data_IF_255727728794
#
_entry.id   IF_255727728794
#
_cell.length_a   1.000
_cell.length_b   1.000
_cell.length_c   1.000
_cell.angle_alpha   90.00
_cell.angle_beta   90.00
_cell.angle_gamma   90.00
#
_symmetry.space_group_name_H-M   'P 1'
#
loop_
_entity.id
_entity.type
_entity.pdbx_description
1 polymer ?
#
# COMPACT_ATOMS: atom_id res chain seq x y z
N UNK A 1 8.21 -14.59 -2.92
CA UNK A 1 8.53 -12.61 -2.72
C UNK A 1 9.85 -13.05 -2.31
N UNK A 2 10.82 -12.03 -2.35
CA UNK A 2 12.39 -11.44 -1.67
C UNK A 2 11.63 -10.16 -1.40
N UNK A 3 13.38 -9.61 -0.88
CA UNK A 3 13.60 -8.76 -0.14
C UNK A 3 13.70 -7.61 -1.95
N UNK A 4 14.30 -8.15 -2.65
CA UNK A 4 14.83 -7.65 -4.12
C UNK A 4 13.66 -7.11 -4.81
N UNK A 5 12.81 -8.21 -4.78
CA UNK A 5 11.49 -7.56 -5.11
C UNK A 5 10.36 -6.84 -4.87
N UNK A 6 10.65 -6.80 -3.42
CA UNK A 6 10.06 -5.75 -2.38
C UNK A 6 10.57 -4.38 -2.83
N UNK A 7 11.86 -4.17 -2.86
CA UNK A 7 12.63 -2.83 -3.51
C UNK A 7 12.25 -2.78 -4.86
N UNK A 8 12.10 -3.47 -5.81
CA UNK A 8 11.33 -3.57 -6.89
C UNK A 8 9.81 -2.79 -7.18
N UNK A 9 8.95 -3.24 -5.88
CA UNK A 9 7.31 -2.91 -5.72
C UNK A 9 7.88 -1.23 -5.43
N UNK A 10 8.36 -0.89 -4.32
CA UNK A 10 8.77 0.27 -3.61
C UNK A 10 9.21 1.10 -4.71
N UNK A 11 10.30 0.37 -6.09
CA UNK A 11 10.88 1.17 -6.35
C UNK A 11 9.70 1.84 -7.76
N UNK A 12 8.91 1.03 -8.29
CA UNK A 12 8.18 1.15 -9.55
C UNK A 12 6.92 2.38 -8.88
N UNK A 13 6.65 1.90 -7.49
CA UNK A 13 5.35 2.38 -6.75
C UNK A 13 6.30 4.25 -6.81
N UNK A 14 7.35 4.62 -6.32
CA UNK A 14 7.44 5.71 -6.58
C UNK A 14 8.09 6.56 -7.62
N UNK A 15 7.98 5.45 -9.26
CA UNK A 15 8.26 6.15 -9.97
C UNK A 15 7.11 6.59 -11.42
N UNK A 16 5.89 5.46 -10.88
CA UNK A 16 4.80 5.97 -11.31
C UNK A 16 3.78 6.99 -10.79
N UNK A 17 3.14 7.27 -11.86
CA UNK A 17 1.92 7.84 -11.40
C UNK A 17 0.60 7.15 -11.27
N UNK A 18 0.60 6.20 -11.79
CA UNK A 18 -0.91 5.41 -11.64
C UNK A 18 -0.27 4.11 -10.30
N UNK A 19 -1.47 4.10 -9.61
CA UNK A 19 -1.39 3.00 -8.76
C UNK A 19 -1.02 1.81 -9.17
N UNK A 20 -0.40 0.47 -8.91
CA UNK A 20 0.71 -0.34 -9.26
C UNK A 20 -0.31 -1.59 -8.30
N UNK A 21 0.00 -2.43 -9.41
CA UNK A 21 -0.23 -4.23 -8.52
C UNK A 21 0.24 -4.07 -7.24
N UNK A 22 -0.65 -4.38 -6.28
CA UNK A 22 0.20 -4.62 -4.81
C UNK A 22 -0.52 -6.22 -4.75
N UNK A 23 0.67 -7.15 -4.57
CA UNK A 23 1.06 -8.69 -4.08
C UNK A 23 0.96 -8.73 -2.75
N UNK A 24 -0.27 -8.44 -1.76
CA UNK A 24 -0.72 -8.19 -0.34
C UNK A 24 -0.56 -9.62 0.18
N UNK A 25 -1.05 -10.59 -0.39
CA UNK A 25 -1.15 -12.10 -0.26
C UNK A 25 0.62 -12.38 -0.03
N UNK A 26 1.01 -12.12 -1.15
CA UNK A 26 2.50 -13.12 -1.12
C UNK A 26 3.87 -12.19 -0.19
N UNK A 27 3.54 -10.49 -0.17
CA UNK A 27 4.25 -10.01 1.03
C UNK A 27 3.99 -10.20 2.08
N UNK A 28 2.36 -10.73 2.46
CA UNK A 28 2.03 -11.71 4.07
C UNK A 28 2.89 -12.53 4.39
N UNK A 29 3.36 -13.25 3.40
CA UNK A 29 4.03 -14.74 3.51
C UNK A 29 5.30 -14.56 3.60
N UNK A 30 5.81 -13.60 2.89
CA UNK A 30 7.30 -13.47 3.14
C UNK A 30 7.55 -12.79 4.59
N UNK A 31 6.69 -11.41 5.17
CA UNK A 31 6.81 -11.32 6.14
C UNK A 31 6.77 -12.37 7.27
N UNK A 32 5.44 -13.26 7.24
CA UNK A 32 5.21 -14.09 8.45
C UNK A 32 6.40 -15.44 7.66
N UNK A 33 6.77 -15.66 6.98
CA UNK A 33 8.14 -16.68 7.16
C UNK A 33 9.67 -15.97 7.80
N UNK A 34 9.91 -14.82 7.51
CA UNK A 34 10.67 -13.91 8.51
C UNK A 34 10.72 -14.20 10.14
N UNK A 35 9.34 -13.57 10.51
CA UNK A 35 8.80 -14.04 11.55
C UNK A 35 9.12 -14.90 12.24
N UNK A 36 8.76 -16.38 11.18
CA UNK A 36 8.64 -17.30 12.31
C UNK A 36 10.24 -17.64 12.13
N UNK A 37 10.91 -18.03 11.69
CA UNK A 37 12.75 -18.09 11.31
C UNK A 37 13.31 -17.00 12.44
N UNK A 38 12.92 -15.66 12.30
CA UNK A 38 13.39 -15.00 13.56
C UNK A 38 13.42 -15.91 15.37
N UNK A 39 12.38 -16.57 15.35
CA UNK A 39 11.13 -16.85 16.54
C UNK A 39 12.29 -18.46 16.60
N UNK A 40 12.44 -19.09 15.27
CA UNK A 40 13.20 -20.27 15.53
C UNK A 40 14.41 -19.86 15.62
N UNK A 41 15.43 -19.32 15.32
CA UNK A 41 16.88 -18.66 15.68
C UNK A 41 17.08 -18.09 17.54
N UNK A 42 15.96 -17.82 17.80
CA UNK A 42 16.28 -17.19 19.41
C UNK A 42 16.21 -18.27 20.61
N UNK A 43 16.07 -19.52 19.27
CA UNK A 43 16.55 -20.90 20.37
C UNK A 43 17.76 -21.34 20.76
N UNK A 44 18.99 -21.02 19.72
CA UNK A 44 20.10 -21.01 19.49
C UNK A 44 21.36 -19.82 19.71
N UNK A 45 21.77 -19.89 20.67
CA UNK A 45 22.36 -18.62 20.66
C UNK A 45 23.81 -18.54 19.66
N UNK A 46 23.90 -20.06 19.31
CA UNK A 46 25.13 -20.08 18.13
C UNK A 46 24.99 -19.40 16.55
N UNK A 47 23.67 -19.09 16.63
CA UNK A 47 23.04 -18.81 15.66
C UNK A 47 22.94 -17.22 15.26
N UNK A 48 23.94 -16.37 16.51
CA UNK A 48 23.47 -14.73 16.19
C UNK A 48 23.77 -14.03 15.20
N UNK A 49 24.65 -14.62 14.56
CA UNK A 49 24.78 -13.77 12.89
C UNK A 49 23.74 -13.71 12.07
N UNK A 50 23.11 -15.28 11.95
CA UNK A 50 21.97 -15.31 11.03
C UNK A 50 20.56 -14.42 11.81
N UNK A 51 20.59 -14.78 13.13
CA UNK A 51 19.74 -13.89 13.61
C UNK A 51 18.98 -12.60 13.57
N UNK A 52 20.78 -11.46 13.60
CA UNK A 52 20.48 -10.13 12.92
C UNK A 52 20.63 -10.42 11.73
N UNK A 53 20.49 -11.12 10.79
CA UNK A 53 20.49 -11.19 9.27
C UNK A 53 18.92 -10.80 8.79
N UNK A 54 18.57 -12.07 9.83
CA UNK A 54 17.16 -12.15 9.54
C UNK A 54 16.31 -11.13 10.20
N UNK A 55 16.82 -10.57 11.45
CA UNK A 55 16.30 -9.10 11.98
C UNK A 55 16.40 -7.97 10.70
N UNK A 56 17.61 -7.52 10.47
CA UNK A 56 17.66 -6.65 9.47
C UNK A 56 17.15 -6.61 8.39
N UNK A 57 16.69 -7.60 8.06
CA UNK A 57 16.08 -8.16 6.43
C UNK A 57 14.33 -7.80 7.11
N UNK A 58 13.73 -8.63 8.21
CA UNK A 58 12.74 -8.28 8.56
C UNK A 58 12.41 -6.68 8.64
N UNK A 59 13.10 -5.76 9.27
CA UNK A 59 12.98 -4.63 9.58
C UNK A 59 13.01 -3.58 8.46
N UNK A 60 13.94 -3.88 7.05
CA UNK A 60 14.10 -3.26 5.90
C UNK A 60 12.40 -3.41 5.05
N UNK A 61 12.30 -4.90 5.36
CA UNK A 61 10.90 -5.42 4.62
C UNK A 61 9.58 -4.65 5.17
N UNK A 62 9.77 -4.70 6.36
CA UNK A 62 8.77 -3.83 7.14
C UNK A 62 8.16 -2.33 6.78
N UNK A 63 9.92 -1.71 6.78
CA UNK A 63 10.25 -0.34 6.16
C UNK A 63 9.33 -0.43 4.57
N UNK A 64 10.15 -1.08 3.64
CA UNK A 64 9.64 -0.89 2.15
C UNK A 64 8.07 -1.46 2.39
N UNK A 65 7.22 -1.75 2.98
CA UNK A 65 5.30 -2.18 2.74
C UNK A 65 5.31 -0.89 3.12
N UNK A 66 5.84 -0.30 4.22
CA UNK A 66 5.01 0.61 4.76
C UNK A 66 4.74 2.05 4.06
N UNK A 67 6.52 2.47 3.45
CA UNK A 67 6.67 3.07 2.44
C UNK A 67 5.53 2.95 0.93
N UNK A 68 5.82 1.90 0.52
CA UNK A 68 4.73 1.41 -0.29
C UNK A 68 3.24 1.89 -0.49
N UNK A 69 2.44 1.07 0.97
CA UNK A 69 1.38 1.91 1.35
C UNK A 69 1.30 3.17 1.67
N UNK A 70 2.08 4.04 2.32
CA UNK A 70 2.01 5.42 2.48
C UNK A 70 1.95 6.31 0.81
N UNK A 71 2.66 5.42 0.06
CA UNK A 71 2.89 6.24 -1.46
C UNK A 71 1.31 5.99 -2.08
N UNK A 72 0.93 4.54 -2.39
CA UNK A 72 -0.46 4.42 -2.54
C UNK A 72 -1.25 5.13 -1.92
N UNK A 73 -1.34 5.65 -0.81
CA UNK A 73 -2.59 5.87 -0.16
C UNK A 73 -2.73 8.02 -0.31
N UNK A 74 -1.52 8.00 -1.00
CA UNK A 74 -1.17 9.27 -1.50
C UNK A 74 -2.02 9.05 -2.93
N UNK A 75 -1.63 7.99 -3.78
CA UNK A 75 -2.36 7.83 -5.09
C UNK A 75 -3.41 7.85 -4.77
N UNK A 76 -4.24 7.60 -4.22
CA UNK A 76 -5.86 7.25 -3.95
C UNK A 76 -6.50 8.17 -3.42
N UNK A 77 -5.43 8.65 -2.55
CA UNK A 77 -6.17 10.38 -2.19
C UNK A 77 -6.04 11.55 -3.38
N UNK A 78 -5.44 11.61 -4.31
CA UNK A 78 -5.44 12.00 -5.89
C UNK A 78 -6.52 12.21 -6.63
N UNK A 79 -6.25 10.48 -6.52
CA UNK A 79 -7.25 10.00 -7.61
C UNK A 79 -9.06 10.66 -7.28
N UNK A 80 -8.88 9.86 -6.09
CA UNK A 80 -10.36 10.67 -5.47
C UNK A 80 -10.76 11.73 -5.82
N UNK A 81 -9.75 12.92 -5.46
CA UNK A 81 -10.42 14.10 -5.69
C UNK A 81 -10.60 14.09 -6.81
N UNK A 82 -9.67 14.26 -7.74
CA UNK A 82 -9.54 14.17 -9.68
C UNK A 82 -11.32 13.80 -10.03
N UNK A 83 -11.89 12.24 -9.27
CA UNK A 83 -12.92 11.90 -9.39
C UNK A 83 -14.01 12.41 -9.31
N UNK A 84 -13.59 12.79 -8.10
CA UNK A 84 -15.22 13.40 -7.38
C UNK A 84 -15.11 15.04 -8.09
N UNK A 85 -14.53 15.74 -8.66
CA UNK A 85 -14.64 16.79 -9.41
C UNK A 85 -15.06 16.52 -11.11
N UNK A 86 -15.00 15.73 -11.79
CA UNK A 86 -14.77 15.84 -12.80
C UNK A 86 -15.80 15.03 -13.79
N UNK A 87 -16.64 13.94 -12.80
CA UNK A 87 -16.57 12.49 -13.12
C UNK A 87 -18.06 12.13 -12.16
N UNK A 88 -18.74 12.61 -13.20
CA UNK A 88 -20.40 11.36 -12.38
C UNK A 88 -20.31 9.71 -12.69
N UNK A 89 -18.95 9.59 -12.00
CA UNK A 89 -18.57 7.89 -11.66
C UNK A 89 -19.00 7.12 -10.59
N UNK A 90 -20.63 7.12 -11.19
CA UNK A 90 -20.74 6.00 -10.12
C UNK A 90 -20.36 4.41 -9.77
N UNK A 91 -19.79 4.35 -11.23
CA UNK A 91 -19.84 2.15 -11.56
C UNK A 91 -18.80 1.82 -12.74
N UNK A 92 -17.56 2.78 -12.77
CA UNK A 92 -16.40 2.39 -13.24
C UNK A 92 -15.49 1.84 -12.76
N UNK A 93 -15.41 0.34 -12.98
CA UNK A 93 -14.43 -0.58 -11.59
C UNK A 93 -13.01 -0.62 -12.12
N UNK A 94 -12.93 0.59 -13.65
CA UNK A 94 -11.43 0.72 -14.17
C UNK A 94 -11.40 1.59 -12.94
N UNK A 95 -11.44 2.54 -12.22
CA UNK A 95 -10.96 3.28 -11.29
C UNK A 95 -10.50 2.84 -10.18
N UNK A 96 -10.91 1.90 -9.56
CA UNK A 96 -10.26 0.94 -8.36
C UNK A 96 -9.37 0.07 -9.27
N UNK A 97 -8.68 -0.19 -10.29
CA UNK A 97 -7.77 -1.34 -11.14
C UNK A 97 -6.72 -0.42 -10.10
N UNK A 98 -5.96 -1.82 -9.64
CA UNK A 98 -4.84 -2.29 -8.48
C UNK A 98 -4.93 -1.77 -7.34
N UNK A 99 -6.30 -1.76 -6.94
CA UNK A 99 -6.75 -1.10 -5.55
C UNK A 99 -6.62 -1.81 -4.99
N UNK A 100 -6.46 -2.19 -3.24
CA UNK A 100 -6.72 -3.19 -2.56
C UNK A 100 -8.21 -3.12 -2.21
N UNK A 101 -8.65 -4.07 -1.54
CA UNK A 101 -10.18 -4.12 -1.35
C UNK A 101 -10.56 -2.12 0.00
N UNK A 102 -9.49 -2.48 0.67
CA UNK A 102 -9.43 -1.35 1.67
C UNK A 102 -9.32 -0.33 1.12
N UNK A 103 -8.43 0.11 -0.10
CA UNK A 103 -7.90 1.15 -0.48
C UNK A 103 -9.25 1.96 -1.25
N UNK A 104 -10.17 0.47 -2.27
CA UNK A 104 -11.23 1.15 -2.91
C UNK A 104 -12.54 1.50 -1.78
N UNK A 105 -12.61 1.36 -0.75
CA UNK A 105 -13.56 1.60 0.49
C UNK A 105 -12.76 3.07 1.04
N UNK A 106 -11.78 3.38 1.11
CA UNK A 106 -11.34 4.52 1.16
C UNK A 106 -11.26 5.64 0.06
N UNK A 107 -10.98 4.94 -1.20
CA UNK A 107 -11.20 5.69 -2.08
C UNK A 107 -12.93 6.22 -2.35
N UNK A 108 -13.53 5.37 -2.00
CA UNK A 108 -15.08 5.47 -2.53
C UNK A 108 -15.56 7.18 -1.26
N UNK A 109 -15.27 6.64 -0.32
CA UNK A 109 -15.38 7.23 0.73
C UNK A 109 -14.77 8.67 0.98
N UNK A 110 -13.52 8.94 0.45
CA UNK A 110 -13.24 10.10 0.07
C UNK A 110 -13.60 10.99 -1.14
N UNK A 111 -14.31 10.02 -1.89
CA UNK A 111 -15.22 10.57 -3.24
C UNK A 111 -16.23 11.28 -2.89
N UNK A 112 -17.12 10.48 -1.87
CA UNK A 112 -18.47 10.48 -1.14
C UNK A 112 -18.47 12.67 -0.39
N UNK A 113 -17.47 12.21 0.58
CA UNK A 113 -17.31 13.38 1.36
C UNK A 113 -17.02 14.23 0.33
N UNK A 114 -15.90 14.61 -0.64
CA UNK A 114 -15.32 15.64 -1.71
C UNK A 114 -16.56 15.97 -2.22
N UNK A 115 -17.69 15.42 -2.80
CA UNK A 115 -18.55 15.65 -3.64
C UNK A 115 -19.66 16.45 -2.28
N UNK A 116 -19.82 16.21 -1.37
CA UNK A 116 -20.69 16.90 -0.10
C UNK A 116 -20.06 18.02 -0.14
N UNK A 117 -18.52 18.49 -0.20
CA UNK A 117 -17.89 19.61 0.18
C UNK A 117 -18.09 20.58 -1.13
N UNK A 118 -18.27 20.15 -2.20
CA UNK A 118 -18.27 20.99 -3.82
C UNK A 118 -19.46 21.20 -3.95
N UNK A 119 -20.42 20.08 -3.26
CA UNK A 119 -21.83 20.89 -3.98
C UNK A 119 -21.96 21.83 -2.58
N UNK A 120 -22.12 21.83 -1.84
CA UNK A 120 -22.20 23.15 -0.37
C UNK A 120 -21.74 23.84 -0.83
N UNK A 121 -20.51 24.01 -1.46
CA UNK A 121 -19.60 25.59 -1.96
C UNK A 121 -20.29 25.92 -3.56
N UNK A 122 -20.39 24.77 -3.95
CA UNK A 122 -21.26 25.45 -5.16
C UNK A 122 -22.64 26.08 -5.20
N UNK A 123 -23.35 25.56 -3.97
CA UNK A 123 -24.52 26.72 -3.52
C UNK A 123 -24.29 27.82 -3.23
N UNK A 124 -23.17 28.36 -2.43
CA UNK A 124 -22.83 29.30 -1.55
C UNK A 124 -22.66 30.52 -2.93
N UNK A 125 -21.97 30.07 -3.76
CA UNK A 125 -21.50 30.82 -4.76
C UNK A 125 -22.73 31.43 -6.19
#
# INVERSE_FOLDING_TARGET
>A
MDIEELYNLLRTERKTRSIQPFPENEIKQYLSELKTLQRELLADERMWKERRRVEDELETAEFCVREIIRLRAIKVTHHAIFTSLVCDVSDSPLVLKNMTEEEGEIFWRLCEGLKKIYEKVMREL
#
